data_IF_712553173960
#
_entry.id   IF_712553173960
#
_cell.length_a   1.000
_cell.length_b   1.000
_cell.length_c   1.000
_cell.angle_alpha   90.00
_cell.angle_beta   90.00
_cell.angle_gamma   90.00
#
_symmetry.space_group_name_H-M   'P 1'
#
loop_
_entity.id
_entity.type
_entity.pdbx_description
1 polymer ?
#
# COMPACT_ATOMS: atom_id res chain seq x y z
N UNK A 1 -12.24 17.43 3.57
CA UNK A 1 -12.14 16.19 3.19
C UNK A 1 -13.07 14.99 2.95
N UNK A 2 -12.78 14.22 1.70
CA UNK A 2 -13.47 13.02 1.34
C UNK A 2 -13.97 11.92 1.97
N UNK A 3 -15.28 12.42 1.99
CA UNK A 3 -15.92 10.65 3.24
C UNK A 3 -15.32 9.64 2.75
N UNK A 4 -15.47 8.67 3.99
CA UNK A 4 -15.64 7.21 3.82
C UNK A 4 -16.20 6.73 2.70
N UNK A 5 -17.59 7.03 2.80
CA UNK A 5 -18.59 6.13 1.83
C UNK A 5 -18.79 6.82 0.52
N UNK A 6 -18.06 8.28 0.03
CA UNK A 6 -17.82 8.51 -1.40
C UNK A 6 -16.67 7.41 -1.79
N UNK A 7 -15.57 7.51 -1.24
CA UNK A 7 -14.24 6.86 -1.52
C UNK A 7 -14.77 5.33 -1.75
N UNK A 8 -15.80 4.94 -0.59
CA UNK A 8 -16.42 3.31 -1.46
C UNK A 8 -17.14 3.05 -2.40
N UNK A 9 -17.83 4.63 -2.61
CA UNK A 9 -18.65 4.44 -4.11
C UNK A 9 -18.15 4.60 -5.14
N UNK A 10 -16.58 5.65 -5.37
CA UNK A 10 -15.61 5.48 -6.14
C UNK A 10 -15.01 4.30 -6.59
N UNK A 11 -15.27 3.63 -5.29
CA UNK A 11 -13.91 1.96 -5.53
C UNK A 11 -14.69 1.14 -6.33
N UNK A 12 -15.95 1.25 -5.76
CA UNK A 12 -17.28 0.33 -6.42
C UNK A 12 -17.29 0.25 -7.91
N UNK A 13 -17.40 1.60 -8.40
CA UNK A 13 -17.85 2.57 -9.52
C UNK A 13 -16.30 2.28 -10.33
N UNK A 14 -15.23 2.09 -10.23
CA UNK A 14 -13.95 2.79 -11.19
C UNK A 14 -13.14 1.93 -10.16
N UNK A 15 -13.27 1.27 -9.30
CA UNK A 15 -12.12 0.29 -8.70
C UNK A 15 -10.63 1.36 -8.27
N UNK A 16 -11.13 2.50 -7.99
CA UNK A 16 -9.76 3.68 -7.42
C UNK A 16 -10.65 4.50 -6.98
N UNK A 17 -10.27 5.58 -5.89
CA UNK A 17 -10.28 6.80 -5.49
C UNK A 17 -9.30 7.67 -4.89
N UNK A 18 -9.26 8.77 -5.40
CA UNK A 18 -8.24 9.74 -4.90
C UNK A 18 -8.20 10.87 -3.90
N UNK A 19 -8.04 10.94 -2.77
CA UNK A 19 -8.01 11.83 -1.57
C UNK A 19 -6.89 13.05 -1.89
N UNK A 20 -7.12 14.31 -2.03
CA UNK A 20 -5.68 14.88 -1.78
C UNK A 20 -6.01 15.29 -0.64
N UNK A 21 -4.76 15.93 0.12
CA UNK A 21 -3.88 16.47 0.85
C UNK A 21 -4.64 15.72 2.41
N UNK A 22 -4.49 14.72 2.30
CA UNK A 22 -4.80 13.85 3.58
C UNK A 22 -3.30 13.80 4.69
N UNK A 23 -1.99 14.00 4.58
CA UNK A 23 -1.11 14.14 5.59
C UNK A 23 -1.31 15.27 5.85
N UNK A 24 -0.42 15.47 7.08
CA UNK A 24 -0.21 17.23 7.54
C UNK A 24 1.08 17.23 6.66
N UNK A 25 2.00 18.49 7.00
CA UNK A 25 3.13 19.06 6.45
C UNK A 25 4.20 18.28 7.06
N UNK A 26 4.18 18.11 8.73
CA UNK A 26 4.49 17.78 9.58
C UNK A 26 5.22 15.91 8.82
N UNK A 27 4.09 15.26 9.25
CA UNK A 27 4.11 13.85 8.70
C UNK A 27 5.14 13.95 7.11
N UNK A 28 4.50 14.79 6.23
CA UNK A 28 5.31 14.72 4.95
C UNK A 28 6.92 14.99 4.87
N UNK A 29 7.35 15.76 5.78
CA UNK A 29 8.68 16.10 6.16
C UNK A 29 9.46 15.33 6.96
N UNK A 30 8.92 14.52 7.93
CA UNK A 30 9.44 13.27 8.15
C UNK A 30 9.77 12.03 7.50
N UNK A 31 8.52 11.92 7.08
CA UNK A 31 8.75 10.42 6.17
C UNK A 31 9.49 10.80 4.57
N UNK A 32 9.72 11.85 4.10
CA UNK A 32 10.34 12.71 2.92
C UNK A 32 11.69 12.18 3.18
N UNK A 33 12.22 13.15 4.04
CA UNK A 33 13.66 13.11 4.88
C UNK A 33 14.34 11.55 5.04
N UNK A 34 13.54 10.80 6.01
CA UNK A 34 14.21 9.63 6.61
C UNK A 34 13.73 8.46 5.16
N UNK A 35 13.00 8.49 4.61
CA UNK A 35 13.04 7.67 3.23
C UNK A 35 14.10 7.93 2.12
N UNK A 36 14.57 9.31 1.52
CA UNK A 36 15.56 10.06 0.77
C UNK A 36 16.68 9.81 0.85
N UNK A 37 17.17 9.35 2.99
CA UNK A 37 18.22 9.44 3.26
C UNK A 37 17.93 7.61 3.05
N UNK A 38 16.86 6.76 3.47
CA UNK A 38 17.79 5.61 3.35
C UNK A 38 17.80 4.98 1.48
N UNK A 39 17.22 5.76 1.16
CA UNK A 39 17.36 5.14 -0.88
C UNK A 39 18.21 5.55 -1.30
N UNK A 40 19.38 6.51 -0.27
CA UNK A 40 20.52 7.10 -1.20
C UNK A 40 21.45 5.71 -1.11
N UNK A 41 21.27 5.10 -0.47
CA UNK A 41 22.45 3.58 -0.70
C UNK A 41 21.82 2.50 -1.03
N UNK A 42 20.54 2.36 -1.58
CA UNK A 42 19.70 1.27 -1.81
C UNK A 42 19.96 1.12 -2.90
N UNK A 43 20.52 0.10 -3.95
CA UNK A 43 20.77 -0.07 -4.91
C UNK A 43 19.48 -0.24 -5.99
N UNK A 44 19.41 -0.04 -6.97
CA UNK A 44 18.23 0.11 -8.36
C UNK A 44 17.75 -1.44 -8.48
N UNK A 45 16.49 -1.62 -8.59
CA UNK A 45 15.85 -3.20 -9.17
C UNK A 45 16.57 -3.53 -10.36
N UNK A 46 16.27 -4.70 -10.11
CA UNK A 46 17.28 -5.30 -11.49
C UNK A 46 16.78 -6.17 -12.41
N UNK A 47 15.24 -5.55 -12.88
CA UNK A 47 14.48 -5.81 -13.85
C UNK A 47 13.40 -4.72 -13.91
N UNK A 48 12.65 -5.43 -14.81
CA UNK A 48 11.20 -4.40 -15.45
C UNK A 48 10.24 -3.89 -14.58
N UNK A 49 10.02 -4.97 -13.53
CA UNK A 49 8.83 -5.12 -12.92
C UNK A 49 9.42 -4.18 -11.45
N UNK A 50 10.59 -4.46 -10.95
CA UNK A 50 11.15 -4.20 -9.60
C UNK A 50 11.52 -2.11 -10.29
N UNK A 51 12.04 -2.18 -11.68
CA UNK A 51 12.40 -1.08 -11.83
C UNK A 51 13.89 -0.68 -12.07
N UNK A 52 14.38 -0.69 -13.35
CA UNK A 52 15.99 -0.70 -13.61
C UNK A 52 16.76 0.66 -13.13
N UNK A 53 15.76 1.26 -12.84
CA UNK A 53 16.07 3.01 -12.37
C UNK A 53 14.89 3.48 -11.39
N UNK A 54 14.45 2.29 -10.45
CA UNK A 54 13.66 2.49 -9.55
C UNK A 54 14.30 1.87 -7.92
N UNK A 55 14.20 2.91 -7.15
CA UNK A 55 14.92 2.14 -5.49
C UNK A 55 13.76 2.15 -4.81
N UNK A 56 13.49 0.61 -4.08
CA UNK A 56 12.66 0.61 -3.26
C UNK A 56 12.89 0.19 -2.05
N UNK A 57 12.34 0.38 -0.49
CA UNK A 57 12.18 0.29 0.78
C UNK A 57 11.35 -0.86 1.04
N UNK A 58 11.06 -1.96 1.86
CA UNK A 58 10.07 -2.76 1.87
C UNK A 58 10.28 -2.64 3.50
N UNK A 59 8.67 -3.43 4.23
CA UNK A 59 8.81 -3.42 5.67
C UNK A 59 9.36 -2.25 6.49
N UNK A 60 8.61 -1.33 5.97
CA UNK A 60 8.99 0.01 6.80
C UNK A 60 8.81 0.22 8.03
N UNK A 61 7.85 -0.56 8.55
CA UNK A 61 7.14 -0.76 9.90
C UNK A 61 8.59 -0.97 11.24
N UNK A 62 8.23 -0.14 12.10
CA UNK A 62 9.55 -0.29 13.14
C UNK A 62 10.72 0.42 12.73
N UNK A 63 10.91 1.11 11.47
CA UNK A 63 11.93 1.91 11.21
C UNK A 63 11.89 3.24 11.01
N UNK A 64 10.69 3.41 10.96
CA UNK A 64 10.49 5.09 11.88
C UNK A 64 9.22 5.37 11.62
N UNK A 65 9.07 6.54 13.00
CA UNK A 65 7.99 6.31 13.67
C UNK A 65 6.46 6.98 12.71
N UNK A 66 7.08 8.10 12.37
CA UNK A 66 6.03 8.77 11.24
C UNK A 66 5.00 7.67 10.02
N UNK A 67 5.96 6.96 9.56
CA UNK A 67 4.81 5.76 8.97
C UNK A 67 4.18 5.44 9.88
N UNK A 68 3.98 5.60 11.32
CA UNK A 68 2.37 5.00 11.64
C UNK A 68 1.47 5.47 11.47
N UNK A 69 1.76 6.58 11.59
CA UNK A 69 0.54 8.07 10.84
C UNK A 69 0.04 7.59 10.07
N UNK A 70 1.08 7.37 9.02
CA UNK A 70 0.50 7.35 7.62
C UNK A 70 -0.04 5.93 7.69
N UNK A 71 0.23 4.28 8.11
CA UNK A 71 -0.16 3.08 8.12
C UNK A 71 -1.73 3.55 8.64
N UNK A 72 -1.83 4.32 10.14
CA UNK A 72 -2.83 4.51 10.81
C UNK A 72 -3.64 5.48 10.29
N UNK A 73 -4.15 6.15 9.14
CA UNK A 73 -4.36 7.14 8.71
C UNK A 73 -5.88 6.88 9.00
N UNK A 74 -6.77 7.81 9.47
CA UNK A 74 -8.53 7.35 10.15
C UNK A 74 -9.20 7.13 8.40
N UNK A 75 -9.16 8.13 7.77
CA UNK A 75 -9.83 8.24 6.81
C UNK A 75 -9.61 6.55 5.92
N UNK A 76 -8.71 5.92 6.10
CA UNK A 76 -7.99 4.93 5.28
C UNK A 76 -8.44 4.25 5.77
N UNK A 77 -8.48 3.57 7.30
CA UNK A 77 -8.70 2.92 7.71
C UNK A 77 -10.17 3.10 8.18
N UNK A 78 -10.94 3.61 7.93
CA UNK A 78 -12.49 3.44 7.99
C UNK A 78 -12.59 2.88 6.74
N UNK A 79 -11.93 3.16 5.21
CA UNK A 79 -12.49 2.46 4.19
C UNK A 79 -11.99 0.77 4.41
N UNK A 80 -11.15 0.67 4.84
CA UNK A 80 -10.40 -0.87 4.77
C UNK A 80 -11.41 -1.46 5.90
N UNK A 81 -12.04 -0.65 7.11
CA UNK A 81 -13.21 -1.82 7.66
C UNK A 81 -14.25 -2.10 7.01
N UNK A 82 -14.76 -0.71 6.09
CA UNK A 82 -15.68 -1.23 5.44
C UNK A 82 -15.69 -2.12 4.24
N UNK A 83 -14.13 -2.08 3.63
CA UNK A 83 -14.28 -2.71 3.05
C UNK A 83 -13.53 -4.36 2.69
N UNK A 84 -12.75 -4.58 4.01
CA UNK A 84 -12.33 -5.90 4.22
C UNK A 84 -12.81 -6.45 5.85
N UNK A 85 -13.23 -6.16 6.30
CA UNK A 85 -14.19 -5.74 7.57
C UNK A 85 -12.69 -5.94 8.88
N UNK A 86 -12.24 -7.15 9.04
CA UNK A 86 -10.96 -7.51 9.88
C UNK A 86 -9.95 -7.67 8.67
N UNK A 87 -8.41 -7.20 9.03
CA UNK A 87 -7.02 -6.64 8.37
C UNK A 87 -5.88 -6.46 9.03
N UNK A 88 -5.39 -6.94 8.01
CA UNK A 88 -3.82 -7.39 8.24
C UNK A 88 -3.19 -5.95 7.53
N UNK A 89 -1.71 -5.61 7.61
CA UNK A 89 -0.80 -4.28 6.87
C UNK A 89 -0.46 -6.06 6.18
N UNK A 90 -0.21 -6.16 4.90
CA UNK A 90 0.05 -6.62 3.60
C UNK A 90 1.55 -6.27 3.47
N UNK A 91 1.57 -5.44 2.79
CA UNK A 91 3.36 -4.78 2.63
C UNK A 91 3.13 -3.18 3.08
N UNK A 92 4.53 -2.83 2.70
CA UNK A 92 4.62 -1.30 3.54
C UNK A 92 5.70 -1.21 2.24
N UNK A 93 5.96 0.06 1.30
CA UNK A 93 7.12 -0.23 0.05
C UNK A 93 7.28 1.45 -0.34
N UNK A 94 8.25 1.89 0.59
CA UNK A 94 8.32 3.03 -0.59
C UNK A 94 9.23 2.70 -1.79
N UNK A 95 8.88 4.09 -2.62
CA UNK A 95 9.35 3.32 -4.34
C UNK A 95 9.71 4.48 -4.21
N UNK A 96 10.86 4.93 -4.80
CA UNK A 96 11.49 6.23 -5.90
C UNK A 96 12.25 6.24 -7.03
N UNK A 97 11.16 6.69 -7.87
CA UNK A 97 11.33 6.47 -9.70
C UNK A 97 12.00 7.28 -9.97
N UNK A 98 13.53 7.30 -10.39
CA UNK A 98 14.29 8.32 -10.77
C UNK A 98 13.84 8.73 -12.27
N UNK A 99 14.57 9.62 -12.91
CA UNK A 99 14.28 9.82 -14.80
C UNK A 99 15.24 9.05 -15.36
N UNK A 100 14.29 8.29 -16.44
CA UNK A 100 14.56 7.45 -17.06
C UNK A 100 14.24 5.97 -16.97
N UNK A 101 13.02 6.22 -15.64
CA UNK A 101 12.51 4.50 -15.86
C UNK A 101 11.57 4.68 -16.58
N UNK A 102 11.11 3.22 -17.22
CA UNK A 102 10.61 3.10 -17.60
C UNK A 102 9.30 2.97 -17.21
N UNK A 103 7.82 2.59 -17.52
CA UNK A 103 6.60 2.35 -17.44
C UNK A 103 6.59 1.09 -17.12
N UNK A 104 6.29 0.78 -15.85
CA UNK A 104 5.77 -0.81 -15.51
C UNK A 104 4.86 -1.39 -16.26
N UNK A 105 5.21 -2.85 -16.35
CA UNK A 105 3.76 -3.69 -16.82
C UNK A 105 2.60 -3.94 -16.21
N UNK A 106 1.86 -3.43 -16.35
CA UNK A 106 0.32 -3.52 -15.89
C UNK A 106 0.49 -4.52 -15.54
N UNK A 107 -0.52 -4.68 -14.02
CA UNK A 107 -0.32 -5.86 -13.15
C UNK A 107 -1.98 -5.48 -12.07
N UNK A 108 -1.68 -6.18 -11.54
CA UNK A 108 -3.40 -6.10 -10.38
C UNK A 108 -2.53 -7.12 -8.89
N UNK A 109 -2.22 -6.24 -7.76
CA UNK A 109 -1.31 -6.97 -6.70
C UNK A 109 -2.03 -7.88 -5.87
N UNK A 110 -3.03 -8.41 -6.19
CA UNK A 110 -3.97 -9.73 -5.86
C UNK A 110 -3.92 -11.12 -6.10
N UNK A 111 -3.29 -10.14 -7.43
CA UNK A 111 -2.68 -11.94 -7.98
C UNK A 111 -1.77 -12.69 -7.77
N UNK A 112 -0.59 -12.91 -6.69
CA UNK A 112 0.22 -13.33 -6.22
C UNK A 112 -1.27 -14.65 -5.16
N UNK A 113 -2.01 -14.13 -5.05
CA UNK A 113 -3.12 -15.14 -4.02
C UNK A 113 -3.82 -16.34 -5.36
N UNK A 114 -3.35 -17.33 -4.97
CA UNK A 114 -4.24 -18.29 -5.99
C UNK A 114 -5.93 -18.50 -5.91
N UNK A 115 -6.55 -17.58 -6.24
CA UNK A 115 -7.87 -17.76 -5.88
C UNK A 115 -9.02 -17.65 -7.23
N UNK A 116 -9.89 -18.62 -6.63
CA UNK A 116 -10.92 -18.49 -8.44
C UNK A 116 -11.12 -16.73 -8.81
N UNK A 117 -11.02 -16.75 -10.59
CA UNK A 117 -11.13 -15.83 -11.35
C UNK A 117 -12.27 -15.24 -10.70
N UNK A 118 -13.32 -15.08 -10.50
CA UNK A 118 -14.65 -14.57 -10.05
C UNK A 118 -14.92 -14.35 -8.10
N UNK A 119 -13.62 -14.46 -7.84
CA UNK A 119 -13.60 -14.35 -5.89
C UNK A 119 -13.51 -12.73 -6.03
N UNK A 120 -14.80 -12.13 -5.06
CA UNK A 120 -14.78 -10.86 -4.76
C UNK A 120 -13.52 -9.95 -4.36
N UNK A 121 -13.33 -8.98 -4.44
CA UNK A 121 -12.30 -7.70 -3.61
C UNK A 121 -11.89 -8.16 -2.78
N UNK A 122 -10.71 -8.56 -1.82
CA UNK A 122 -10.82 -8.78 -0.64
C UNK A 122 -8.90 -7.79 0.10
N UNK A 123 -8.42 -7.05 -0.58
CA UNK A 123 -7.40 -6.77 -0.83
C UNK A 123 -7.66 -4.80 -1.40
N UNK A 124 -7.09 -4.11 -0.54
CA UNK A 124 -6.96 -3.03 -0.70
C UNK A 124 -5.69 -1.87 -1.06
N UNK A 125 -4.93 -1.74 -1.67
CA UNK A 125 -3.87 -0.59 -1.73
C UNK A 125 -3.62 0.84 -1.75
N UNK A 126 -3.02 1.20 -0.76
CA UNK A 126 -2.72 3.10 -0.87
C UNK A 126 -1.30 3.31 -1.43
N UNK A 127 -1.64 4.17 -2.21
CA UNK A 127 -0.15 5.20 -3.27
C UNK A 127 -0.86 6.03 -2.28
N UNK A 128 0.73 6.68 -1.66
CA UNK A 128 0.83 7.94 -0.59
C UNK A 128 1.68 8.79 -1.57
N UNK A 129 1.55 9.79 -2.28
CA UNK A 129 2.34 10.74 -3.28
C UNK A 129 2.87 11.42 -1.88
N UNK A 130 4.69 11.25 -1.81
CA UNK A 130 5.56 11.87 -0.71
C UNK A 130 5.70 13.09 -1.39
N UNK A 131 6.16 12.85 -2.86
CA UNK A 131 6.19 14.08 -3.79
C UNK A 131 4.97 14.49 -4.49
N UNK A 132 4.69 15.55 -5.44
CA UNK A 132 3.78 15.72 -6.65
C UNK A 132 3.51 14.67 -7.60
N UNK A 133 2.53 14.13 -8.25
CA UNK A 133 2.53 13.06 -8.83
C UNK A 133 2.05 13.72 -10.19
N UNK A 134 2.60 13.90 -11.23
CA UNK A 134 2.50 14.55 -12.47
C UNK A 134 2.71 13.53 -13.60
N UNK A 135 2.20 13.84 -14.64
CA UNK A 135 2.11 12.65 -15.92
C UNK A 135 3.74 12.59 -16.30
N UNK A 136 4.76 13.78 -16.27
CA UNK A 136 5.97 13.66 -16.36
C UNK A 136 7.29 13.04 -15.65
N UNK A 137 6.37 12.89 -14.40
CA UNK A 137 7.58 12.32 -13.21
C UNK A 137 6.75 10.55 -12.79
N UNK A 138 5.93 10.26 -13.86
CA UNK A 138 5.93 8.62 -13.42
C UNK A 138 4.63 8.53 -12.60
N UNK A 139 3.85 9.05 -13.02
CA UNK A 139 2.70 9.04 -11.71
C UNK A 139 1.82 7.96 -12.43
N UNK A 140 1.22 6.88 -10.97
CA UNK A 140 0.53 5.99 -11.09
C UNK A 140 -0.44 5.98 -12.45
N UNK A 141 -0.48 4.94 -13.26
CA UNK A 141 -1.34 4.96 -14.39
C UNK A 141 -2.46 3.39 -14.20
N UNK A 142 -3.64 3.99 -14.07
CA UNK A 142 -5.04 2.85 -13.46
C UNK A 142 -5.33 2.95 -14.67
N UNK A 143 -6.40 1.42 -14.50
CA UNK A 143 -7.29 1.25 -16.05
C UNK A 143 -8.57 1.08 -15.08
N UNK A 144 -9.60 2.26 -15.24
CA UNK A 144 -10.72 2.51 -14.63
C UNK A 144 -11.78 1.34 -14.61
N UNK A 145 -12.46 0.91 -14.01
CA UNK A 145 -13.40 -0.14 -13.79
C UNK A 145 -12.84 -1.42 -14.29
N UNK A 146 -11.51 -1.75 -13.73
CA UNK A 146 -11.12 -3.23 -14.31
C UNK A 146 -11.19 -3.85 -13.17
N UNK A 147 -11.32 -3.59 -11.72
CA UNK A 147 -11.35 -4.37 -10.95
C UNK A 147 -12.11 -5.55 -11.24
N UNK A 148 -12.18 -6.88 -10.25
CA UNK A 148 -12.79 -8.16 -10.21
C UNK A 148 -12.89 -9.18 -12.31
N UNK A 149 -12.09 -8.04 -13.22
CA UNK A 149 -11.96 -8.54 -14.35
C UNK A 149 -10.61 -9.44 -14.41
N UNK A 150 -9.64 -10.05 -12.80
CA UNK A 150 -9.29 -10.95 -13.21
C UNK A 150 -9.11 -11.85 -14.50
N UNK A 151 -8.05 -11.78 -15.66
CA UNK A 151 -8.02 -12.99 -16.53
C UNK A 151 -8.50 -12.63 -17.54
N UNK A 152 -9.41 -11.85 -17.88
CA UNK A 152 -10.23 -11.62 -19.05
C UNK A 152 -10.10 -10.80 -19.83
N UNK A 153 -9.31 -9.53 -19.69
CA UNK A 153 -8.82 -8.51 -20.50
C UNK A 153 -7.19 -8.61 -20.44
N UNK A 154 -6.30 -8.73 -21.46
CA UNK A 154 -5.12 -8.55 -21.51
C UNK A 154 -4.95 -6.49 -21.29
N UNK A 155 -3.68 -6.22 -20.65
CA UNK A 155 -4.05 -4.72 -20.70
C UNK A 155 -3.68 -4.44 -21.91
N UNK A 156 -3.35 -4.86 -22.76
CA UNK A 156 -2.98 -4.25 -24.03
C UNK A 156 -4.19 -4.31 -25.20
N UNK A 157 -5.21 -4.88 -24.82
CA UNK A 157 -6.56 -4.92 -25.14
C UNK A 157 -7.75 -3.38 -24.87
N UNK A 158 -6.80 -2.53 -23.33
CA UNK A 158 -7.57 -1.70 -22.96
C UNK A 158 -6.59 -0.75 -22.84
N UNK A 159 -7.61 0.39 -23.94
CA UNK A 159 -7.27 1.45 -24.60
C UNK A 159 -7.58 2.90 -23.45
N UNK A 160 -8.33 2.74 -22.17
CA UNK A 160 -9.06 3.48 -21.59
C UNK A 160 -8.09 3.50 -20.26
N UNK A 161 -7.13 4.31 -20.29
CA UNK A 161 -5.75 4.59 -19.36
C UNK A 161 -6.14 5.78 -18.79
N UNK A 162 -5.92 6.11 -17.07
CA UNK A 162 -5.45 7.51 -16.71
C UNK A 162 -4.30 7.48 -16.26
N UNK A 163 -3.93 8.54 -16.25
CA UNK A 163 -2.52 8.90 -15.34
C UNK A 163 -2.77 9.76 -13.99
N UNK A 164 -3.09 9.35 -12.64
CA UNK A 164 -3.54 9.60 -11.96
C UNK A 164 -2.58 10.57 -10.94
N UNK A 165 -2.63 11.98 -11.51
CA UNK A 165 -2.29 12.89 -11.22
C UNK A 165 -2.89 13.61 -9.72
N UNK A 166 -1.69 14.06 -8.81
CA UNK A 166 -2.27 14.35 -7.33
C UNK A 166 -1.23 14.91 -6.44
N UNK A 167 -1.30 15.76 -6.05
CA UNK A 167 -0.76 16.91 -5.06
C UNK A 167 0.07 16.17 -4.23
N UNK A 168 1.56 16.26 -3.42
CA UNK A 168 2.29 15.84 -2.16
C UNK A 168 1.00 16.09 -1.37
N UNK A 169 0.92 14.94 -0.33
CA UNK A 169 0.05 14.59 0.80
C UNK A 169 -0.90 14.04 0.32
N UNK A 170 -1.21 13.77 -0.88
CA UNK A 170 -2.66 12.97 -1.82
C UNK A 170 -2.20 11.48 -1.79
N UNK A 171 -3.40 10.45 -1.41
CA UNK A 171 -3.59 9.42 -1.38
C UNK A 171 -4.67 8.59 -2.60
N UNK A 172 -4.17 7.82 -3.29
CA UNK A 172 -4.64 7.09 -4.64
C UNK A 172 -5.05 5.85 -3.80
N UNK A 173 -5.66 5.88 -3.29
CA UNK A 173 -6.64 3.67 -2.75
C UNK A 173 -7.26 3.84 -4.09
N UNK A 174 -7.02 2.11 -4.10
CA UNK A 174 -7.50 1.00 -5.22
C UNK A 174 -7.97 -0.25 -4.34
N UNK A 175 -8.81 -0.82 -5.71
CA UNK A 175 -8.80 -2.32 -5.14
C UNK A 175 -7.60 -3.28 -5.55
N UNK A 176 -7.48 -4.23 -4.81
CA UNK A 176 -6.01 -5.31 -4.84
C UNK A 176 -6.41 -5.82 -6.62
N UNK A 177 -7.39 -6.18 -6.88
CA UNK A 177 -7.68 -6.34 -8.54
C UNK A 177 -7.81 -5.66 -9.93
N UNK A 178 -7.69 -4.13 -9.12
CA UNK A 178 -7.39 -2.97 -10.02
C UNK A 178 -6.13 -3.07 -11.23
N UNK A 179 -6.43 -2.90 -12.33
CA UNK A 179 -5.24 -2.91 -13.45
C UNK A 179 -4.22 -1.65 -13.15
N UNK A 180 -3.07 -1.26 -12.66
CA UNK A 180 -2.42 -0.54 -13.04
C UNK A 180 -0.91 -0.66 -13.33
N UNK A 181 0.05 0.37 -12.97
CA UNK A 181 1.51 0.46 -13.36
C UNK A 181 1.85 2.03 -12.75
N UNK A 182 3.16 1.61 -12.16
CA UNK A 182 4.24 2.80 -12.36
C UNK A 182 4.36 3.28 -13.76
N UNK A 183 3.97 5.19 -13.56
CA UNK A 183 4.23 6.04 -15.00
C UNK A 183 5.98 5.72 -15.34
N UNK A 184 6.20 5.97 -16.42
CA UNK A 184 7.54 6.65 -16.87
C UNK A 184 7.68 7.31 -16.22
N UNK A 185 8.88 8.12 -15.93
CA UNK A 185 9.48 9.39 -15.11
C UNK A 185 10.58 9.97 -16.52
N UNK A 186 10.11 11.18 -17.04
CA UNK A 186 10.23 11.67 -18.25
C UNK A 186 11.28 13.50 -17.26
N UNK A 187 10.94 13.37 -16.02
CA UNK A 187 11.30 14.47 -16.09
C UNK A 187 12.66 14.42 -15.50
N UNK A 188 13.22 15.63 -14.94
CA UNK A 188 15.01 15.36 -14.27
C UNK A 188 15.07 15.52 -12.63
N UNK A 189 13.99 15.13 -11.97
CA UNK A 189 13.89 14.62 -10.41
C UNK A 189 13.30 13.42 -10.04
N UNK A 190 14.17 12.44 -9.32
CA UNK A 190 13.22 11.55 -8.80
C UNK A 190 12.14 11.77 -8.43
N UNK A 191 11.15 11.18 -8.27
CA UNK A 191 9.79 10.99 -7.80
C UNK A 191 9.40 9.89 -6.27
N UNK A 192 8.96 10.26 -4.91
CA UNK A 192 9.30 9.94 -3.74
C UNK A 192 7.34 8.85 -4.05
N UNK A 193 6.87 7.50 -3.67
CA UNK A 193 5.90 7.56 -3.09
C UNK A 193 5.51 6.21 -2.03
N UNK A 194 4.61 6.14 -1.33
CA UNK A 194 4.89 5.12 -0.30
C UNK A 194 3.34 4.27 -0.61
N UNK A 195 3.84 3.05 -0.70
CA UNK A 195 2.35 2.03 -1.32
C UNK A 195 2.56 1.31 0.34
N UNK A 196 1.46 1.14 0.80
CA UNK A 196 0.56 0.53 1.82
C UNK A 196 -0.44 -0.48 1.52
N UNK A 197 -0.76 -1.60 1.52
CA UNK A 197 -1.37 -2.71 1.14
C UNK A 197 -2.17 -3.29 2.61
N UNK A 198 -3.36 -3.20 3.03
CA UNK A 198 -4.22 -4.21 3.41
C UNK A 198 -4.74 -5.40 2.77
N UNK A 199 -4.88 -6.32 4.04
CA UNK A 199 -5.92 -7.63 3.60
C UNK A 199 -6.49 -7.96 3.94
N UNK A 200 -7.68 -8.65 3.95
CA UNK A 200 -8.49 -9.46 4.82
C UNK A 200 -7.57 -10.55 5.71
N UNK A 201 -7.77 -10.52 6.78
CA UNK A 201 -6.47 -11.29 7.90
C UNK A 201 -6.53 -12.52 8.23
N UNK A 202 -7.60 -13.18 6.83
CA UNK A 202 -7.35 -14.98 7.37
C UNK A 202 -6.42 -14.88 6.04
N UNK A 203 -6.02 -13.99 4.94
CA UNK A 203 -4.59 -14.23 4.58
C UNK A 203 -3.49 -13.62 4.92
N UNK A 204 -2.06 -14.65 3.97
CA UNK A 204 -1.04 -14.25 4.63
C UNK A 204 -0.69 -12.57 4.14
N UNK A 205 0.04 -12.00 4.81
CA UNK A 205 0.47 -10.57 4.36
C UNK A 205 1.62 -11.24 3.45
N UNK A 206 2.03 -10.07 2.71
CA UNK A 206 3.11 -10.21 1.63
C UNK A 206 4.56 -10.28 2.27
N UNK A 207 4.30 -9.25 3.21
CA UNK A 207 5.88 -8.89 4.21
C UNK A 207 5.32 -9.34 5.30
N UNK A 208 6.89 -10.03 6.25
CA UNK A 208 6.56 -11.28 7.28
C UNK A 208 6.40 -10.36 8.43
N UNK A 209 5.30 -9.28 9.03
CA UNK A 209 5.66 -8.50 10.12
C UNK A 209 6.25 -8.77 11.21
N UNK A 210 5.69 -10.32 11.50
CA UNK A 210 5.76 -11.12 12.28
C UNK A 210 7.67 -11.26 12.61
N UNK A 211 8.55 -11.13 11.88
CA UNK A 211 9.59 -10.98 12.05
C UNK A 211 10.15 -9.98 12.00
N UNK A 212 9.78 -9.21 10.93
CA UNK A 212 10.68 -7.88 10.47
C UNK A 212 9.90 -6.40 11.47
N UNK A 213 9.30 -6.40 12.53
CA UNK A 213 8.96 -5.86 13.25
C UNK A 213 9.33 -7.08 14.50
N UNK A 214 10.27 -6.56 15.69
CA UNK A 214 10.75 -7.25 16.61
C UNK A 214 9.61 -6.94 17.71
N UNK A 215 8.95 -8.27 18.61
CA UNK A 215 8.58 -8.17 19.93
C UNK A 215 9.07 -7.30 20.66
N UNK A 216 9.93 -6.36 20.67
CA UNK A 216 10.17 -5.42 21.52
C UNK A 216 9.72 -4.30 21.07
N UNK A 217 9.80 -4.02 19.84
CA UNK A 217 9.33 -2.78 19.11
C UNK A 217 8.23 -3.22 19.08
N UNK A 218 7.27 -3.83 18.59
CA UNK A 218 6.03 -4.25 18.31
C UNK A 218 4.95 -3.74 19.53
N UNK A 219 5.50 -4.36 21.18
CA UNK A 219 5.32 -3.41 22.15
C UNK A 219 4.93 -2.52 22.71
N UNK A 220 5.94 -1.37 21.56
CA UNK A 220 6.04 -0.26 22.09
C UNK A 220 4.78 0.48 21.15
N UNK A 221 4.40 -0.15 20.02
CA UNK A 221 3.84 0.64 18.75
C UNK A 221 2.04 0.50 19.65
N UNK A 222 1.22 1.32 18.95
CA UNK A 222 -0.31 1.55 19.49
C UNK A 222 -0.79 0.03 19.21
N UNK A 223 -2.27 -0.25 19.57
CA UNK A 223 -2.61 -1.67 19.88
C UNK A 223 -3.54 -2.32 18.43
N UNK A 224 -3.40 -0.65 17.75
CA UNK A 224 -4.45 -1.14 16.38
C UNK A 224 -3.23 -1.41 15.78
N UNK A 225 -2.30 -0.87 15.63
CA UNK A 225 -0.84 -1.14 14.38
C UNK A 225 -0.57 -2.32 15.07
N UNK A 226 -0.47 -2.84 16.25
CA UNK A 226 0.01 -4.30 16.35
C UNK A 226 -0.98 -5.52 15.88
N UNK A 227 -2.31 -5.43 15.76
CA UNK A 227 -3.33 -5.59 15.41
C UNK A 227 -3.00 -5.47 13.95
N UNK A 228 -3.08 -4.61 13.57
CA UNK A 228 -2.38 -4.52 11.77
C UNK A 228 -1.35 -5.38 11.38
N UNK A 229 -0.13 -5.65 12.26
CA UNK A 229 0.58 -6.65 12.44
C UNK A 229 1.11 -8.19 12.22
N UNK A 230 -0.58 -8.60 12.38
CA UNK A 230 -0.99 -9.70 13.17
C UNK A 230 -0.52 -10.45 14.56
N UNK A 231 -0.12 -9.49 15.13
CA UNK A 231 -0.01 -9.91 17.21
C UNK A 231 -1.42 -9.74 17.03
N UNK A 232 -2.48 -10.31 16.94
CA UNK A 232 -4.24 -10.24 17.36
C UNK A 232 -4.36 -11.63 16.68
N UNK A 233 -5.43 -11.85 17.45
CA UNK A 233 -6.25 -13.01 16.59
C UNK A 233 -6.78 -12.55 15.74
N UNK A 234 -7.18 -12.96 14.45
CA UNK A 234 -9.00 -12.81 14.03
C UNK A 234 -9.77 -14.36 14.48
N UNK A 235 -11.00 -14.05 15.18
CA UNK A 235 -11.69 -14.75 15.50
C UNK A 235 -12.69 -15.53 14.67
N UNK A 236 -12.70 -17.07 14.81
CA UNK A 236 -12.33 -17.63 15.77
C UNK A 236 -10.40 -18.02 16.10
N UNK A 237 -9.73 -18.78 15.31
CA UNK A 237 -9.17 -19.29 15.66
C UNK A 237 -8.06 -18.59 14.66
N UNK A 238 -7.69 -17.93 14.09
CA UNK A 238 -6.89 -17.12 13.28
C UNK A 238 -5.87 -16.38 13.94
N UNK A 239 -4.00 -17.73 13.72
CA UNK A 239 -3.36 -16.04 14.45
C UNK A 239 -3.29 -16.51 15.48
N UNK A 240 -3.56 -17.53 16.40
CA UNK A 240 -3.24 -17.41 17.89
C UNK A 240 -2.02 -17.94 18.46
N UNK A 241 -1.34 -17.72 19.29
CA UNK A 241 0.08 -18.53 20.08
C UNK A 241 -0.62 -19.17 21.38
N UNK A 242 -0.22 -20.84 21.17
CA UNK A 242 -0.56 -21.32 22.35
C UNK A 242 -2.29 -21.32 23.12
N UNK A 243 -2.99 -20.97 21.89
CA UNK A 243 -4.68 -21.12 21.84
C UNK A 243 -4.91 -19.83 22.54
N UNK A 244 -4.26 -18.36 22.92
CA UNK A 244 -4.34 -17.21 23.11
C UNK A 244 -4.50 -16.08 22.29
N UNK A 245 -4.81 -15.25 22.54
CA UNK A 245 -4.72 -13.90 21.62
C UNK A 245 -3.37 -13.47 21.84
N UNK A 246 -2.63 -13.56 20.60
CA UNK A 246 -0.90 -13.01 20.96
C UNK A 246 -0.76 -11.32 21.78
N UNK A 247 -2.01 -10.50 21.39
CA UNK A 247 -1.43 -9.15 22.51
C UNK A 247 -1.57 -9.29 23.95
N UNK A 248 -2.07 -10.13 24.11
CA UNK A 248 -2.15 -11.15 25.75
C UNK A 248 -0.48 -11.40 26.32
N UNK A 249 0.06 -11.96 25.06
CA UNK A 249 1.60 -12.28 25.80
C UNK A 249 2.35 -11.74 25.31
N UNK A 250 2.03 -10.46 24.38
CA UNK A 250 2.92 -9.23 24.28
C UNK A 250 3.13 -8.30 25.58
N UNK A 251 1.61 -7.85 26.36
CA UNK A 251 1.29 -7.28 27.52
C UNK A 251 1.91 -7.95 28.87
N UNK A 252 2.26 -9.51 28.83
CA UNK A 252 2.47 -9.97 29.83
C UNK A 252 4.46 -10.72 29.97
N UNK A 253 4.67 -10.74 28.81
CA UNK A 253 5.95 -10.74 28.87
C UNK A 253 6.38 -12.51 28.66
N UNK A 254 5.06 -13.30 28.47
CA UNK A 254 5.47 -14.48 29.00
C UNK A 254 4.83 -15.81 27.97
#
# INVERSE_FOLDING_TARGET
MKKAKQILSELESHGYAVVENLLSQKILEEVSDTLKKRLQDTPFGQNEFVGRRTKRLHSLVGEMEAINDVILNETILEVVQEHCGDALLSATVACQIYPGETKQTFHYDDGVYPLPENFRDFKLGVIWAIDDFKEENGATIVIPSSQGKRYKETPKQITNRETIKMPRGSALIYKGSLWHAGGENLSKNPRLGVIIQYVESWLRPQDSHLISVQINKAKTLEPKLQALLGYSMREPFLGYVKGRNPMEILKNGK
#
